data_IF_338613209774
#
_entry.id   IF_338613209774
#
_cell.length_a   1.000
_cell.length_b   1.000
_cell.length_c   1.000
_cell.angle_alpha   90.00
_cell.angle_beta   90.00
_cell.angle_gamma   90.00
#
_symmetry.space_group_name_H-M   'P 1'
#
loop_
_entity.id
_entity.type
_entity.pdbx_description
1 polymer ?
#
# COMPACT_ATOMS: atom_id res chain seq x y z
N UNK A 1 3.66 4.58 -13.59
CA UNK A 1 2.60 5.37 -13.37
C UNK A 1 2.44 5.71 -11.50
N UNK A 2 2.04 7.10 -11.49
CA UNK A 2 2.35 7.07 -9.85
C UNK A 2 0.71 6.95 -9.30
N UNK A 3 0.77 6.46 -8.08
CA UNK A 3 -0.73 6.54 -7.48
C UNK A 3 -0.53 6.74 -5.61
N UNK A 4 -1.07 7.58 -5.29
CA UNK A 4 -1.20 7.64 -3.75
C UNK A 4 -2.35 6.63 -3.47
N UNK A 5 -2.30 6.12 -2.49
CA UNK A 5 -3.37 4.83 -2.21
C UNK A 5 -2.86 5.21 -0.02
N UNK A 6 -3.99 5.47 0.20
CA UNK A 6 -4.53 5.37 1.61
C UNK A 6 -5.15 3.98 1.51
N UNK A 7 -4.60 3.31 2.82
CA UNK A 7 -5.27 2.31 3.79
C UNK A 7 -5.38 2.41 5.15
N UNK A 8 -6.36 1.94 5.27
CA UNK A 8 -7.41 2.03 6.88
C UNK A 8 -7.36 0.53 7.32
N UNK A 9 -6.65 0.30 7.86
CA UNK A 9 -6.57 -1.65 8.35
C UNK A 9 -7.82 -1.51 9.52
N UNK A 10 -8.74 -2.33 9.39
CA UNK A 10 -10.14 -2.44 10.41
C UNK A 10 -9.88 -3.83 10.64
N UNK A 11 -9.38 -4.80 11.28
CA UNK A 11 -9.25 -6.09 11.60
C UNK A 11 -10.81 -6.18 12.51
N UNK A 12 -11.71 -7.31 12.64
CA UNK A 12 -12.38 -7.25 13.23
C UNK A 12 -11.62 -7.78 14.73
N UNK A 13 -12.29 -7.33 15.96
CA UNK A 13 -11.63 -7.67 17.30
C UNK A 13 -11.70 -8.97 17.69
N UNK A 14 -12.63 -9.63 17.60
CA UNK A 14 -12.69 -10.75 18.00
C UNK A 14 -12.20 -12.15 16.62
N UNK A 15 -11.34 -11.70 16.22
CA UNK A 15 -10.46 -12.43 14.83
C UNK A 15 -9.08 -12.87 16.26
N UNK A 16 -8.77 -14.30 16.06
CA UNK A 16 -8.08 -14.65 16.64
C UNK A 16 -6.59 -14.18 16.28
N UNK A 17 -5.98 -14.00 17.92
CA UNK A 17 -4.38 -13.14 17.83
C UNK A 17 -3.85 -13.83 17.05
N UNK A 18 -3.00 -15.30 16.82
CA UNK A 18 -2.55 -16.24 15.95
C UNK A 18 -3.10 -16.21 14.07
N UNK A 19 -4.26 -16.16 13.89
CA UNK A 19 -4.62 -15.61 12.92
C UNK A 19 -4.33 -14.22 12.13
N UNK A 20 -4.39 -13.29 13.35
CA UNK A 20 -4.30 -11.93 12.54
C UNK A 20 -2.47 -11.86 12.79
N UNK A 21 -1.56 -12.48 13.37
CA UNK A 21 -0.51 -11.96 13.46
C UNK A 21 0.26 -13.02 12.27
N UNK A 22 -0.26 -14.16 11.83
CA UNK A 22 -0.24 -15.07 10.83
C UNK A 22 -0.19 -13.95 9.58
N UNK A 23 -1.78 -12.83 9.44
CA UNK A 23 -1.73 -12.28 8.08
C UNK A 23 -1.22 -11.27 8.27
N UNK A 24 -0.45 -10.09 8.96
CA UNK A 24 0.70 -9.24 9.38
C UNK A 24 1.88 -9.73 8.78
N UNK A 25 2.28 -11.30 9.20
CA UNK A 25 3.40 -11.58 9.09
C UNK A 25 3.56 -11.94 7.62
N UNK A 26 2.26 -12.65 6.59
CA UNK A 26 2.46 -12.60 5.26
C UNK A 26 1.64 -11.04 4.69
N UNK A 27 1.84 -10.38 5.16
CA UNK A 27 1.37 -8.46 4.66
C UNK A 27 2.54 -7.89 4.28
N UNK A 28 3.51 -8.15 6.01
CA UNK A 28 4.90 -7.50 5.92
C UNK A 28 5.73 -8.41 4.90
N UNK A 29 5.80 -9.62 4.39
CA UNK A 29 6.98 -10.28 3.43
C UNK A 29 6.26 -9.72 2.04
N UNK A 30 5.18 -9.52 1.77
CA UNK A 30 4.36 -9.24 0.60
C UNK A 30 5.05 -7.26 0.18
N UNK A 31 4.37 -6.72 1.08
CA UNK A 31 4.89 -5.73 1.32
C UNK A 31 6.14 -5.39 0.67
N UNK A 32 7.65 -6.01 1.80
CA UNK A 32 8.70 -5.88 1.78
C UNK A 32 9.06 -6.17 0.31
N UNK A 33 8.79 -7.09 -0.39
CA UNK A 33 9.21 -7.70 -1.84
C UNK A 33 8.45 -6.69 -2.74
N UNK A 34 7.40 -5.90 -2.79
CA UNK A 34 6.91 -4.80 -3.17
C UNK A 34 8.21 -3.55 -3.13
N UNK A 35 8.48 -3.46 -1.83
CA UNK A 35 9.44 -2.70 -1.80
C UNK A 35 10.23 -2.68 -2.66
N UNK A 36 11.28 -3.76 -2.55
CA UNK A 36 12.62 -4.40 -3.42
C UNK A 36 12.38 -4.37 -4.69
N UNK A 37 11.04 -4.24 -4.97
CA UNK A 37 10.99 -4.35 -6.76
C UNK A 37 11.00 -2.98 -7.07
N UNK A 38 10.70 -1.76 -6.16
CA UNK A 38 10.06 -0.42 -6.54
C UNK A 38 9.07 -0.04 -7.27
N UNK A 39 7.84 -1.13 -6.56
CA UNK A 39 7.05 -1.12 -6.96
C UNK A 39 6.16 -0.20 -5.81
N UNK A 40 6.35 -0.49 -4.72
CA UNK A 40 5.78 -0.15 -3.67
C UNK A 40 6.77 1.14 -3.17
N UNK A 41 6.97 2.27 -3.69
CA UNK A 41 7.98 2.84 -3.67
C UNK A 41 8.26 3.73 -2.03
N UNK A 42 7.05 4.25 -1.36
CA UNK A 42 7.14 4.67 -0.35
C UNK A 42 5.86 3.92 0.56
N UNK A 43 5.88 4.59 1.91
CA UNK A 43 5.07 3.48 3.20
C UNK A 43 5.29 4.76 4.10
N UNK A 44 4.21 5.06 4.69
CA UNK A 44 4.29 5.86 5.76
C UNK A 44 3.28 5.37 6.33
N UNK A 45 3.75 5.57 8.26
CA UNK A 45 2.54 5.42 9.26
C UNK A 45 1.59 6.80 8.80
N UNK A 46 0.43 6.69 9.01
CA UNK A 46 -0.52 8.10 9.68
C UNK A 46 -0.17 7.90 11.41
N UNK A 47 -0.05 8.91 11.83
CA UNK A 47 0.20 8.86 12.90
C UNK A 47 -0.88 8.74 14.06
N UNK A 48 -1.09 7.91 15.29
CA UNK A 48 -1.96 7.86 15.76
C UNK A 48 -3.41 6.87 15.17
N UNK A 49 -3.16 6.66 14.08
CA UNK A 49 -4.32 5.80 13.36
C UNK A 49 -3.81 4.23 13.11
N UNK A 50 -4.33 3.42 13.09
CA UNK A 50 -3.62 1.90 12.08
C UNK A 50 -4.06 2.45 10.82
N UNK A 51 -3.45 2.62 10.17
CA UNK A 51 -3.13 3.50 8.36
C UNK A 51 -2.26 3.85 7.99
N UNK A 52 -2.15 3.33 6.80
CA UNK A 52 -1.04 3.88 6.06
C UNK A 52 -0.91 5.43 4.62
N UNK A 53 -0.13 6.34 4.29
CA UNK A 53 0.03 6.45 3.14
C UNK A 53 1.01 5.94 2.07
N UNK A 54 0.80 6.08 1.27
CA UNK A 54 1.94 5.12 0.04
C UNK A 54 2.01 5.64 -1.10
N UNK A 55 2.77 4.97 -1.91
CA UNK A 55 3.05 5.72 -3.11
C UNK A 55 3.30 4.53 -4.06
N UNK A 56 2.67 4.33 -4.45
CA UNK A 56 2.48 3.01 -6.34
C UNK A 56 3.19 3.42 -7.29
N UNK A 57 4.24 2.90 -7.91
CA UNK A 57 4.19 2.67 -9.31
C UNK A 57 4.28 1.38 -10.01
N UNK A 58 3.27 1.42 -10.84
CA UNK A 58 2.81 0.47 -11.57
C UNK A 58 2.11 1.02 -13.23
N UNK A 59 2.51 0.21 -14.13
CA UNK A 59 2.00 -0.18 -15.66
C UNK A 59 0.84 0.77 -15.83
N UNK A 60 -0.16 0.20 -15.17
CA UNK A 60 -2.02 0.64 -15.71
C UNK A 60 -2.13 0.64 -13.96
N UNK A 61 -3.62 1.27 -14.39
CA UNK A 61 -4.97 0.82 -13.12
C UNK A 61 -4.73 -0.34 -12.60
N UNK A 62 -5.36 -1.45 -13.54
CA UNK A 62 -5.41 -2.34 -13.71
C UNK A 62 -4.08 -3.68 -12.90
N UNK A 63 -3.16 -3.04 -12.99
CA UNK A 63 -1.41 -3.82 -12.50
C UNK A 63 -1.92 -3.29 -10.83
N UNK A 64 -2.36 -1.90 -10.87
CA UNK A 64 -2.36 -1.83 -9.42
C UNK A 64 -3.79 -1.97 -8.52
N UNK A 65 -4.89 -2.69 -9.36
CA UNK A 65 -5.92 -3.65 -8.90
C UNK A 65 -5.39 -4.74 -8.28
N UNK A 66 -4.70 -5.15 -9.39
CA UNK A 66 -4.09 -6.52 -8.98
C UNK A 66 -3.45 -7.15 -7.91
N UNK A 67 -2.28 -5.92 -7.60
CA UNK A 67 -1.28 -5.71 -6.99
C UNK A 67 -1.96 -5.86 -5.42
N UNK A 68 -2.82 -4.36 -4.92
CA UNK A 68 -3.53 -4.18 -4.03
C UNK A 68 -5.22 -5.52 -3.78
N UNK A 69 -4.98 -5.77 -4.42
CA UNK A 69 -6.28 -6.98 -4.04
C UNK A 69 -5.33 -8.28 -3.79
N UNK A 70 -4.47 -9.11 -3.93
CA UNK A 70 -3.39 -9.58 -3.65
C UNK A 70 -3.04 -9.67 -2.46
N UNK A 71 -2.81 -8.30 -1.55
CA UNK A 71 -2.42 -8.12 -0.09
C UNK A 71 -3.38 -9.18 0.92
N UNK A 72 -2.84 -9.58 1.62
CA UNK A 72 -3.16 -10.33 2.85
C UNK A 72 -4.38 -9.81 3.43
N UNK A 73 -3.93 -8.43 3.59
CA UNK A 73 -5.15 -7.51 4.78
C UNK A 73 -6.18 -7.07 4.18
N UNK A 74 -6.06 -7.09 2.29
CA UNK A 74 -7.24 -6.51 1.23
C UNK A 74 -8.59 -6.45 2.01
N UNK A 75 -9.34 -7.38 2.64
CA UNK A 75 -10.34 -7.99 3.19
C UNK A 75 -10.83 -7.10 4.40
N UNK A 76 -10.15 -6.61 5.16
CA UNK A 76 -9.84 -5.60 5.67
C UNK A 76 -9.54 -4.51 5.73
N UNK A 77 -9.16 -3.59 4.48
CA UNK A 77 -8.76 -2.39 4.35
C UNK A 77 -9.75 -1.68 3.63
N UNK A 78 -10.32 -0.32 4.23
CA UNK A 78 -10.68 0.33 3.38
C UNK A 78 -9.28 1.18 2.99
N UNK A 79 -9.63 1.52 1.25
CA UNK A 79 -8.45 1.74 0.47
C UNK A 79 -9.18 3.21 0.01
N UNK A 80 -8.14 4.00 -0.35
CA UNK A 80 -8.22 5.47 -1.59
C UNK A 80 -7.42 5.43 -2.33
N UNK A 81 -7.65 5.44 -3.87
CA UNK A 81 -6.93 5.59 -5.07
C UNK A 81 -6.83 6.92 -5.13
N UNK A 82 -6.07 7.50 -5.24
CA UNK A 82 -5.59 8.68 -6.49
C UNK A 82 -4.26 8.89 -7.41
N UNK A 83 -4.78 8.58 -8.56
CA UNK A 83 -3.63 8.76 -9.58
C UNK A 83 -2.94 10.09 -9.41
N UNK A 84 -1.03 9.84 -9.47
CA UNK A 84 -0.71 11.28 -9.52
C UNK A 84 -0.02 11.78 -10.90
N UNK A 85 0.30 12.98 -11.10
CA UNK A 85 0.78 13.25 -12.66
C UNK A 85 2.02 13.91 -11.63
N UNK A 86 3.28 13.72 -12.75
CA UNK A 86 4.76 14.42 -12.22
C UNK A 86 4.16 15.73 -12.23
N UNK A 87 4.73 17.04 -11.34
CA UNK A 87 4.58 18.12 -11.02
C UNK A 87 5.79 18.86 -11.72
N UNK A 88 4.99 19.60 -12.92
CA UNK A 88 6.30 20.51 -13.91
C UNK A 88 7.50 21.08 -13.00
N UNK A 89 7.45 21.39 -11.72
CA UNK A 89 8.28 22.55 -10.91
C UNK A 89 8.98 21.01 -10.11
N UNK A 90 8.73 19.96 -10.50
CA UNK A 90 9.86 18.80 -9.80
C UNK A 90 10.87 18.80 -10.29
N UNK A 91 12.16 19.24 -9.73
CA UNK A 91 13.30 19.02 -10.25
C UNK A 91 14.40 17.96 -9.63
N UNK A 92 13.16 17.09 -9.14
CA UNK A 92 14.37 15.53 -9.18
C UNK A 92 13.95 15.06 -11.16
N UNK A 93 14.83 14.28 -11.57
CA UNK A 93 14.53 13.73 -12.94
C UNK A 93 13.69 12.72 -13.25
N UNK A 94 13.41 11.99 -12.16
CA UNK A 94 12.40 10.77 -11.92
C UNK A 94 11.32 11.41 -10.19
N UNK A 95 10.31 10.81 -9.98
CA UNK A 95 9.66 10.48 -8.92
C UNK A 95 10.01 9.29 -8.08
N UNK A 96 11.78 8.87 -7.89
CA UNK A 96 11.96 7.67 -7.07
C UNK A 96 11.90 8.24 -5.90
#
# INVERSE_FOLDING_TARGET
>A
MLFKVEMVVRIPPEMPADTAEQIKREEKQYAQRLQEQGVWRHLWRVAGQYANVSIFDVESNEALHNLLTQLPLYPYMEVTVTPLCRHPSSIHPDDR
#
